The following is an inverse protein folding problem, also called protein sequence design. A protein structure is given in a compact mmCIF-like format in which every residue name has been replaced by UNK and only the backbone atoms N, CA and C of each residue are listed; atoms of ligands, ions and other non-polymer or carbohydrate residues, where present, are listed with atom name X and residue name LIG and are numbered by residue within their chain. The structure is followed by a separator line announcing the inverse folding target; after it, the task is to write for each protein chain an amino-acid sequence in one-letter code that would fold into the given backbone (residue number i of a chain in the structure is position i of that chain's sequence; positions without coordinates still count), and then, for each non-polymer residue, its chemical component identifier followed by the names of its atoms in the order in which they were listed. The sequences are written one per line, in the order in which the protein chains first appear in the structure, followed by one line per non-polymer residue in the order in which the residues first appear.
data_IF_925491213897
#
_entry.id   IF_925491213897
#
_cell.length_a   1.000
_cell.length_b   1.000
_cell.length_c   1.000
_cell.angle_alpha   90.00
_cell.angle_beta   90.00
_cell.angle_gamma   90.00
#
_symmetry.space_group_name_H-M   'P 1'
#
loop_
_entity.id
_entity.type
_entity.pdbx_description
1 polymer ?
#
# COMPACT_ATOMS: atom_id res chain seq x y z
N UNK A 1 -2.75 9.81 -14.82
CA UNK A 1 -3.00 8.56 -15.82
C UNK A 1 -3.48 7.18 -15.26
N UNK A 2 -5.01 6.68 -15.51
CA UNK A 2 -5.87 5.56 -14.80
C UNK A 2 -5.68 4.61 -15.76
N UNK A 3 -5.11 3.25 -15.80
CA UNK A 3 -4.65 2.47 -15.88
C UNK A 3 -5.42 0.84 -15.58
N UNK A 4 -6.13 -0.03 -16.04
CA UNK A 4 -6.67 -1.49 -14.94
C UNK A 4 -5.44 -1.94 -14.55
N UNK A 5 -5.36 -2.29 -13.47
CA UNK A 5 -4.46 -3.53 -12.46
C UNK A 5 -4.47 -4.33 -12.25
N UNK A 6 -6.05 -4.98 -12.74
CA UNK A 6 -6.23 -6.57 -12.59
C UNK A 6 -7.87 -6.54 -11.87
N UNK A 7 -8.44 -7.80 -11.67
CA UNK A 7 -9.33 -8.01 -11.05
C UNK A 7 -9.39 -9.00 -9.49
N UNK A 8 -9.89 -8.47 -8.94
CA UNK A 8 -10.24 -9.20 -7.28
C UNK A 8 -11.05 -10.39 -7.89
N UNK A 9 -10.60 -11.66 -6.36
CA UNK A 9 -11.66 -12.61 -6.76
C UNK A 9 -13.29 -12.45 -6.20
N UNK A 10 -13.69 -11.39 -5.66
CA UNK A 10 -14.66 -10.72 -6.21
C UNK A 10 -15.73 -10.58 -7.17
N UNK A 11 -14.76 -10.06 -7.69
CA UNK A 11 -15.19 -9.41 -9.34
C UNK A 11 -14.56 -7.57 -9.70
N UNK A 12 -14.01 -7.12 -8.14
CA UNK A 12 -13.72 -5.82 -8.34
C UNK A 12 -12.71 -5.77 -8.97
N UNK A 13 -13.06 -4.49 -9.82
CA UNK A 13 -11.47 -4.22 -10.79
C UNK A 13 -10.46 -3.17 -10.15
N UNK A 14 -9.46 -3.56 -10.13
CA UNK A 14 -8.62 -2.14 -9.61
C UNK A 14 -7.69 -1.66 -10.92
N UNK A 15 -6.75 -0.53 -10.04
CA UNK A 15 -6.21 0.39 -10.79
C UNK A 15 -5.07 0.74 -10.37
N UNK A 16 -4.55 1.26 -11.40
CA UNK A 16 -3.20 1.76 -11.43
C UNK A 16 -3.53 3.74 -11.67
N UNK A 17 -2.73 4.45 -10.89
CA UNK A 17 -3.49 6.02 -11.16
C UNK A 17 -2.02 7.00 -10.63
N UNK A 18 -1.57 6.95 -12.10
CA UNK A 18 -0.06 7.49 -12.27
C UNK A 18 -0.12 8.89 -11.71
N UNK A 19 1.20 9.25 -11.05
CA UNK A 19 1.07 10.87 -10.77
C UNK A 19 2.55 11.24 -11.49
N UNK A 20 3.13 12.09 -11.80
CA UNK A 20 4.58 13.10 -12.27
C UNK A 20 4.86 13.98 -11.65
N UNK A 21 5.79 14.78 -11.53
CA UNK A 21 6.42 15.42 -11.04
C UNK A 21 8.07 15.83 -11.87
N UNK A 22 7.80 16.60 -12.75
CA UNK A 22 9.26 16.89 -13.82
C UNK A 22 9.35 15.38 -14.80
N UNK A 23 10.30 14.80 -14.51
CA UNK A 23 11.11 13.55 -15.02
C UNK A 23 10.36 12.08 -13.20
N UNK A 24 9.89 12.81 -12.38
CA UNK A 24 9.43 11.65 -11.48
C UNK A 24 8.32 10.91 -12.09
N UNK A 25 7.76 9.63 -11.69
CA UNK A 25 6.34 9.08 -11.82
C UNK A 25 6.38 8.13 -11.00
N UNK A 26 5.29 7.86 -10.51
CA UNK A 26 4.69 7.12 -9.24
C UNK A 26 3.52 6.42 -9.69
N UNK A 27 3.53 5.02 -10.37
CA UNK A 27 1.92 4.57 -10.14
C UNK A 27 1.45 4.01 -9.06
N UNK A 28 0.68 4.43 -8.69
CA UNK A 28 -0.11 3.60 -6.74
C UNK A 28 -1.44 3.16 -7.12
N UNK A 29 -1.44 1.91 -6.97
CA UNK A 29 -2.65 1.43 -6.90
C UNK A 29 -3.69 1.47 -6.39
N UNK A 30 -5.35 1.39 -5.95
CA UNK A 30 -6.63 1.55 -4.76
C UNK A 30 -6.06 0.40 -4.38
N UNK A 31 -5.44 -0.83 -4.76
CA UNK A 31 -5.51 -2.09 -3.59
C UNK A 31 -4.24 -1.90 -2.88
N UNK A 32 -4.52 -1.53 -1.61
CA UNK A 32 -3.78 -1.45 -0.70
C UNK A 32 -2.82 -0.03 -0.53
N UNK A 33 -3.50 0.75 -1.41
CA UNK A 33 -3.39 2.17 -1.61
C UNK A 33 -1.59 1.98 -1.75
N UNK A 34 -1.13 0.89 -2.64
CA UNK A 34 0.39 0.59 -2.80
C UNK A 34 0.97 1.23 -4.06
N UNK A 35 2.28 1.72 -3.35
CA UNK A 35 3.06 2.38 -4.37
C UNK A 35 3.89 1.12 -5.31
N UNK A 36 3.68 1.28 -6.51
CA UNK A 36 3.95 0.02 -7.33
C UNK A 36 4.98 0.30 -7.87
N UNK A 37 5.46 1.71 -8.90
CA UNK A 37 6.71 1.67 -8.77
C UNK A 37 6.96 3.10 -8.55
N UNK A 38 8.56 3.82 -8.65
CA UNK A 38 8.73 5.15 -8.61
C UNK A 38 10.33 5.41 -9.75
N UNK A 39 9.88 5.38 -10.40
CA UNK A 39 10.75 6.17 -11.23
C UNK A 39 11.62 7.15 -11.43
N UNK A 40 12.79 7.47 -11.61
CA UNK A 40 13.73 8.53 -11.14
C UNK A 40 14.88 8.26 -11.89
N UNK A 41 15.48 9.70 -12.35
CA UNK A 41 16.53 9.86 -13.28
C UNK A 41 17.93 9.44 -12.51
N UNK A 42 18.93 8.48 -12.80
CA UNK A 42 20.09 8.42 -12.73
C UNK A 42 20.78 9.81 -13.00
N UNK A 43 22.51 9.93 -12.56
CA UNK A 43 23.33 10.87 -13.08
C UNK A 43 23.33 11.39 -14.13
N UNK A 44 22.72 10.37 -14.89
CA UNK A 44 23.17 10.55 -16.67
C UNK A 44 21.68 10.59 -17.31
N UNK A 45 20.15 10.99 -16.57
CA UNK A 45 19.29 11.16 -16.57
C UNK A 45 18.30 9.85 -17.20
N UNK A 46 18.89 8.80 -16.87
CA UNK A 46 18.25 7.65 -17.52
C UNK A 46 17.19 7.26 -16.43
N UNK A 47 16.14 7.19 -16.64
CA UNK A 47 15.01 7.05 -16.06
C UNK A 47 14.87 5.29 -15.19
N UNK A 48 15.19 5.12 -14.04
CA UNK A 48 14.95 3.45 -13.36
C UNK A 48 13.66 3.41 -12.36
N UNK A 49 13.26 2.32 -12.17
CA UNK A 49 12.65 1.81 -11.48
C UNK A 49 13.46 1.39 -9.71
N UNK A 50 12.79 2.11 -9.14
CA UNK A 50 13.99 2.24 -7.81
C UNK A 50 12.79 1.30 -6.56
N UNK A 51 11.60 1.13 -6.81
CA UNK A 51 10.61 0.14 -5.99
C UNK A 51 10.77 -0.89 -6.26
N UNK A 52 11.01 -1.81 -5.43
CA UNK A 52 10.42 -3.28 -5.89
C UNK A 52 8.38 -3.51 -5.84
N UNK A 53 8.10 -4.11 -6.88
CA UNK A 53 6.73 -4.62 -6.61
C UNK A 53 6.31 -6.19 -7.49
N UNK A 54 5.16 -5.90 -7.77
CA UNK A 54 4.65 -7.07 -8.54
C UNK A 54 3.84 -6.19 -9.89
N UNK A 55 3.52 -7.00 -10.91
CA UNK A 55 3.11 -6.23 -12.33
C UNK A 55 1.67 -6.05 -12.32
N UNK A 56 1.30 -7.04 -11.22
CA UNK A 56 -0.12 -7.27 -11.17
C UNK A 56 -0.88 -7.17 -9.98
N UNK A 57 -1.99 -6.87 -9.67
CA UNK A 57 -3.02 -7.04 -8.19
C UNK A 57 -2.95 -8.02 -7.83
N UNK A 58 -2.98 -9.23 -8.39
CA UNK A 58 -2.33 -10.82 -8.19
C UNK A 58 -1.41 -10.84 -6.97
N UNK A 59 -0.26 -10.86 -7.85
CA UNK A 59 0.47 -10.60 -7.56
C UNK A 59 1.05 -9.92 -5.87
N UNK A 60 0.16 -8.62 -5.87
CA UNK A 60 0.60 -8.08 -4.33
C UNK A 60 -0.46 -8.77 -3.38
N UNK A 61 -1.90 -9.43 -4.17
CA UNK A 61 -2.66 -10.02 -3.55
C UNK A 61 -1.89 -11.62 -2.47
N UNK A 62 -1.19 -12.17 -3.43
CA UNK A 62 -0.94 -13.37 -2.57
C UNK A 62 0.57 -13.04 -2.75
N UNK A 63 1.71 -12.47 -2.91
CA UNK A 63 2.64 -12.08 -2.96
C UNK A 63 3.40 -11.59 -1.84
N UNK A 64 2.39 -10.23 -1.22
CA UNK A 64 2.65 -9.40 -0.70
C UNK A 64 3.40 -9.38 0.81
N UNK A 65 3.51 -10.90 1.28
CA UNK A 65 4.20 -10.87 2.53
C UNK A 65 5.16 -10.08 3.29
N UNK A 66 6.04 -9.49 2.01
CA UNK A 66 7.11 -8.51 2.48
C UNK A 66 6.58 -6.93 2.65
N UNK A 67 5.08 -6.74 2.30
CA UNK A 67 5.16 -5.49 2.27
C UNK A 67 5.97 -4.35 1.25
N UNK A 68 6.16 -4.85 0.02
CA UNK A 68 6.74 -4.45 -0.77
C UNK A 68 5.12 -2.41 -1.04
N UNK A 69 6.04 -1.54 -1.43
CA UNK A 69 5.24 -0.69 -1.49
C UNK A 69 4.48 -0.05 -0.86
N UNK A 70 3.50 -1.00 0.05
CA UNK A 70 2.36 -0.90 1.44
C UNK A 70 2.23 0.11 1.84
N UNK A 71 1.13 0.46 1.92
CA UNK A 71 0.41 1.75 3.12
C UNK A 71 0.32 0.93 4.43
N UNK A 72 1.29 0.83 5.40
CA UNK A 72 0.89 0.11 6.82
C UNK A 72 0.23 1.35 7.93
N UNK A 73 -0.70 0.49 8.20
CA UNK A 73 -1.47 0.90 9.32
C UNK A 73 -2.55 0.41 10.11
N UNK A 74 -3.23 1.13 10.59
CA UNK A 74 -3.37 1.99 11.68
C UNK A 74 -1.26 2.40 12.59
N UNK A 75 -1.22 1.00 13.25
CA UNK A 75 0.12 1.02 13.83
C UNK A 75 1.14 0.63 12.72
N UNK A 76 2.51 1.03 12.54
CA UNK A 76 3.74 -0.19 11.51
C UNK A 76 3.98 -0.41 12.40
N UNK A 77 4.92 -1.97 12.31
CA UNK A 77 5.37 -2.81 13.17
C UNK A 77 4.82 -3.55 14.31
N UNK A 78 5.45 -3.68 15.16
CA UNK A 78 4.98 -4.47 16.51
C UNK A 78 4.66 -3.59 17.41
N UNK A 79 3.17 -3.98 18.03
CA UNK A 79 2.63 -3.76 19.44
C UNK A 79 2.59 -4.95 20.42
N UNK A 80 3.57 -4.55 21.30
CA UNK A 80 4.05 -5.89 21.81
C UNK A 80 2.68 -6.06 23.26
N UNK A 81 2.56 -7.09 23.39
CA UNK A 81 1.18 -7.81 23.73
C UNK A 81 0.16 -7.06 23.43
N UNK A 82 0.27 -7.12 21.88
CA UNK A 82 -1.28 -6.77 21.28
C UNK A 82 -2.31 -5.82 22.01
N UNK A 83 -1.51 -4.77 22.81
CA UNK A 83 -2.46 -4.03 23.99
C UNK A 83 -1.64 -2.41 24.01
N UNK A 84 -2.18 -1.47 24.18
CA UNK A 84 -1.76 -0.42 24.58
C UNK A 84 -2.38 0.44 25.81
N UNK A 85 -2.25 1.25 26.55
CA UNK A 85 -2.93 2.33 27.35
C UNK A 85 -3.02 3.76 26.81
N UNK A 86 -3.98 4.19 27.02
CA UNK A 86 -4.34 5.52 26.53
C UNK A 86 -5.41 5.94 27.30
N UNK A 87 -5.12 7.18 27.85
CA UNK A 87 -5.94 8.14 28.50
C UNK A 87 -6.94 7.33 29.74
N UNK A 88 -5.87 6.43 30.46
CA UNK A 88 -6.57 5.32 31.76
C UNK A 88 -7.45 4.25 31.26
N UNK A 89 -7.60 3.90 30.08
CA UNK A 89 -8.14 2.43 29.11
C UNK A 89 -7.29 2.02 28.54
N UNK A 90 -7.40 0.15 28.77
CA UNK A 90 -6.24 -0.29 27.86
C UNK A 90 -7.09 -0.72 26.43
N UNK A 91 -6.46 -0.71 25.56
CA UNK A 91 -6.97 -0.64 23.99
C UNK A 91 -6.48 -2.23 23.81
N UNK A 92 -7.78 -3.29 23.14
CA UNK A 92 -6.62 -4.44 22.47
C UNK A 92 -6.84 -4.39 21.29
N UNK A 93 -5.68 -5.22 20.62
CA UNK A 93 -5.65 -5.53 19.55
C UNK A 93 -5.59 -7.51 18.79
N UNK A 94 -5.98 -7.81 17.65
CA UNK A 94 -5.65 -9.30 17.47
C UNK A 94 -4.16 -9.28 17.66
N UNK A 95 -3.86 -10.49 17.91
CA UNK A 95 -2.30 -11.04 18.52
C UNK A 95 -2.46 -11.88 16.85
N UNK A 96 -1.80 -11.59 15.96
CA UNK A 96 -1.23 -11.50 14.64
C UNK A 96 0.36 -12.17 13.83
N UNK A 97 0.72 -11.63 15.39
CA UNK A 97 2.82 -12.56 15.35
C UNK A 97 2.72 -12.95 16.86
N UNK A 98 2.70 -14.12 17.11
CA UNK A 98 2.76 -14.69 18.40
C UNK A 98 1.76 -13.76 19.24
N UNK A 99 2.29 -13.26 20.51
CA UNK A 99 1.53 -12.52 21.70
C UNK A 99 1.29 -10.91 21.18
N UNK A 100 2.18 -10.09 19.74
CA UNK A 100 1.75 -9.27 19.68
C UNK A 100 0.70 -8.85 18.46
N UNK A 101 0.69 -7.71 17.90
CA UNK A 101 0.08 -7.25 16.88
C UNK A 101 1.54 -6.41 16.17
N UNK A 102 1.27 -7.10 14.55
CA UNK A 102 2.39 -6.39 13.70
C UNK A 102 1.13 -5.81 12.56
N UNK A 103 1.12 -4.80 12.56
CA UNK A 103 1.22 -3.68 11.22
C UNK A 103 -0.69 -3.62 11.11
N UNK A 104 -0.95 -3.69 12.72
CA UNK A 104 -2.33 -3.65 12.56
C UNK A 104 -3.22 -4.76 12.13
N UNK A 105 -2.57 -5.72 11.56
CA UNK A 105 -3.52 -7.11 11.23
C UNK A 105 -4.50 -7.70 12.65
N UNK A 106 -5.04 -9.00 11.83
CA UNK A 106 -4.59 -9.51 10.31
C UNK A 106 -5.61 -8.78 8.94
N UNK A 107 -6.27 -7.64 9.39
CA UNK A 107 -6.82 -6.70 8.01
C UNK A 107 -5.87 -5.96 8.12
N UNK A 108 -5.28 -6.33 7.36
CA UNK A 108 -4.33 -5.44 6.97
C UNK A 108 -4.63 -4.26 5.86
N UNK A 109 -4.20 -3.00 6.06
CA UNK A 109 -4.67 -1.78 5.06
C UNK A 109 -4.26 -2.23 3.32
N UNK A 110 -2.67 -2.89 3.32
CA UNK A 110 -2.95 -2.98 2.16
C UNK A 110 -3.12 -4.37 1.19
N UNK A 111 -4.16 -4.99 2.11
CA UNK A 111 -5.22 -5.55 1.43
C UNK A 111 -6.30 -5.33 1.46
N UNK A 112 -6.92 -4.33 1.67
CA UNK A 112 -8.06 -3.56 1.34
C UNK A 112 -8.02 -2.66 -0.23
N UNK A 113 -9.31 -2.89 -0.57
CA UNK A 113 -9.72 -1.95 -1.84
C UNK A 113 -9.60 -0.42 -1.31
N UNK A 114 -9.29 0.01 -1.67
CA UNK A 114 -9.25 1.82 -1.71
C UNK A 114 -10.03 2.81 -2.39
N UNK A 115 -10.88 3.48 -2.25
CA UNK A 115 -11.92 4.12 -2.86
C UNK A 115 -11.44 5.47 -3.54
N UNK A 116 -11.19 5.91 -4.58
CA UNK A 116 -10.24 6.68 -5.11
C UNK A 116 -11.34 8.45 -4.71
N UNK A 117 -11.14 9.20 -4.07
CA UNK A 117 -11.18 10.20 -3.65
C UNK A 117 -11.12 11.45 -4.91
N UNK A 118 -9.82 11.72 -5.36
CA UNK A 118 -9.57 12.26 -6.29
C UNK A 118 -8.05 12.09 -6.89
N UNK A 119 -7.68 12.23 -8.50
CA UNK A 119 -6.59 12.24 -9.17
C UNK A 119 -6.08 13.44 -9.73
N UNK A 120 -4.88 13.74 -9.48
CA UNK A 120 -4.27 14.69 -10.83
C UNK A 120 -3.11 14.39 -11.23
N UNK A 121 -2.64 15.41 -11.88
CA UNK A 121 -1.07 14.93 -12.45
C UNK A 121 -0.20 14.48 -11.36
N UNK A 122 -0.47 15.06 -10.27
CA UNK A 122 0.61 15.08 -9.29
C UNK A 122 0.32 14.44 -7.83
N UNK A 123 -0.93 14.54 -7.89
CA UNK A 123 -1.67 13.92 -6.44
C UNK A 123 -2.94 12.77 -6.66
N UNK A 124 -2.66 11.61 -5.98
CA UNK A 124 -3.64 10.95 -5.35
C UNK A 124 -4.18 11.13 -4.69
N UNK A 125 -5.27 10.67 -3.95
CA UNK A 125 -6.55 10.83 -2.62
C UNK A 125 -7.22 9.18 -2.55
N UNK A 126 -6.86 8.69 -1.89
CA UNK A 126 -7.66 7.70 -1.76
C UNK A 126 -8.18 7.65 0.00
N UNK A 127 -9.47 6.87 0.14
CA UNK A 127 -9.93 6.58 1.28
C UNK A 127 -10.43 5.25 1.66
#
# INVERSE_FOLDING_TARGET
MKKSFGTLPSGEETFLYTIACGKLSAPVTDYGATLVSLLVPDRDGVLADVVLGYDDCEGYRTGNGACLGATVGRNANRLKGASFDLNGKTYHMPANEGSNNLHSGPDFFFHRLWKLVSHTESAVTLE
#
